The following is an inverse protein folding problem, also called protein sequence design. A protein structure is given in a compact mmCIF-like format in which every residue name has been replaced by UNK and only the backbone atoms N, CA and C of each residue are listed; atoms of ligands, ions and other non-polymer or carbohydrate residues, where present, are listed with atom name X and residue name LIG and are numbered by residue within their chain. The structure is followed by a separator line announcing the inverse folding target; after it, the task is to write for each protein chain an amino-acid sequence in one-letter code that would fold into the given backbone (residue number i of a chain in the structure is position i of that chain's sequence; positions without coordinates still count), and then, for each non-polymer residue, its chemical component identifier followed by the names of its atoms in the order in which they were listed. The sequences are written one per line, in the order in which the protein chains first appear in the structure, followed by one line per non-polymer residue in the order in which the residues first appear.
data_IF_554154865175
#
_entry.id   IF_554154865175
#
_cell.length_a   1.000
_cell.length_b   1.000
_cell.length_c   1.000
_cell.angle_alpha   90.00
_cell.angle_beta   90.00
_cell.angle_gamma   90.00
#
_symmetry.space_group_name_H-M   'P 1'
#
loop_
_entity.id
_entity.type
_entity.pdbx_description
1 polymer ?
#
# COMPACT_ATOMS: atom_id res chain seq x y z
N UNK A 1 -18.63 -20.14 27.07
CA UNK A 1 -18.83 -18.52 26.26
C UNK A 1 -17.25 -18.62 26.18
N UNK A 2 -16.85 -18.46 24.68
CA UNK A 2 -15.12 -18.28 24.73
C UNK A 2 -15.13 -16.99 25.66
N UNK A 3 -13.84 -16.64 25.72
CA UNK A 3 -13.19 -15.13 26.57
C UNK A 3 -13.48 -14.11 25.61
N UNK A 4 -14.21 -12.90 25.50
CA UNK A 4 -14.01 -11.93 24.45
C UNK A 4 -12.47 -11.07 25.29
N UNK A 5 -11.91 -10.79 24.18
CA UNK A 5 -11.06 -10.27 24.50
C UNK A 5 -11.37 -8.77 23.71
N UNK A 6 -11.32 -7.72 24.26
CA UNK A 6 -11.53 -6.25 23.71
C UNK A 6 -10.31 -5.04 23.19
N UNK A 7 -9.38 -5.59 23.67
CA UNK A 7 -8.01 -4.92 23.68
C UNK A 7 -7.20 -5.37 21.97
N UNK A 8 -7.23 -6.91 22.00
CA UNK A 8 -6.33 -8.18 21.07
C UNK A 8 -7.74 -8.77 20.50
N UNK A 9 -8.80 -8.42 19.86
CA UNK A 9 -9.70 -8.95 19.63
C UNK A 9 -8.79 -10.19 18.20
N UNK A 10 -9.20 -11.85 18.25
CA UNK A 10 -8.19 -12.72 17.28
C UNK A 10 -9.77 -13.02 16.14
N UNK A 11 -10.90 -12.62 16.47
CA UNK A 11 -12.29 -13.01 15.72
C UNK A 11 -13.05 -11.82 15.74
N UNK A 12 -13.31 -10.88 15.46
CA UNK A 12 -14.27 -9.50 14.97
C UNK A 12 -15.33 -9.69 14.08
N UNK A 13 -17.22 -9.52 14.75
CA UNK A 13 -18.40 -9.90 14.33
C UNK A 13 -18.44 -8.34 14.12
N UNK A 14 -18.81 -8.22 12.66
CA UNK A 14 -19.27 -7.16 12.24
C UNK A 14 -20.53 -7.13 12.24
N UNK A 15 -21.23 -6.42 12.90
CA UNK A 15 -22.55 -6.06 12.90
C UNK A 15 -22.69 -4.59 11.97
N UNK A 16 -23.36 -4.91 10.75
CA UNK A 16 -23.97 -3.16 10.01
C UNK A 16 -25.62 -3.33 9.90
N UNK A 17 -26.14 -2.48 10.48
CA UNK A 17 -27.24 -2.17 10.49
C UNK A 17 -27.68 -1.20 9.85
N UNK A 18 -28.60 -0.99 8.41
CA UNK A 18 -29.05 -0.11 7.71
C UNK A 18 -30.10 -0.51 6.99
N UNK A 19 -31.29 0.21 7.00
CA UNK A 19 -32.27 0.28 6.09
C UNK A 19 -33.47 -0.71 6.83
N UNK A 20 -33.19 -0.91 7.90
CA UNK A 20 -34.25 -2.51 8.91
C UNK A 20 -33.31 -3.72 8.65
N UNK A 21 -32.11 -3.70 7.92
CA UNK A 21 -31.20 -4.99 7.51
C UNK A 21 -30.35 -5.01 8.43
N UNK A 22 -29.75 -5.88 9.54
CA UNK A 22 -28.47 -6.52 9.91
C UNK A 22 -27.96 -7.12 9.13
N UNK A 23 -26.69 -7.16 8.73
CA UNK A 23 -25.26 -7.90 8.12
C UNK A 23 -25.08 -8.10 9.10
N UNK A 24 -24.55 -9.08 9.52
CA UNK A 24 -22.80 -10.05 10.27
C UNK A 24 -22.17 -11.02 9.38
N UNK A 25 -21.01 -9.85 9.49
CA UNK A 25 -19.70 -10.73 9.21
C UNK A 25 -18.78 -11.09 9.87
N UNK A 26 -18.02 -11.24 8.97
CA UNK A 26 -16.04 -11.53 9.76
C UNK A 26 -15.43 -10.64 9.23
N UNK A 27 -14.80 -9.78 10.22
CA UNK A 27 -13.25 -9.18 9.76
C UNK A 27 -12.35 -10.05 9.76
N UNK A 28 -11.89 -10.11 8.22
CA UNK A 28 -10.55 -10.79 8.02
C UNK A 28 -9.45 -10.19 7.93
N UNK A 29 -9.38 -9.09 7.53
CA UNK A 29 -8.08 -8.00 7.93
C UNK A 29 -7.81 -7.52 8.61
N UNK A 30 -8.62 -7.62 10.22
CA UNK A 30 -8.03 -6.88 11.17
C UNK A 30 -7.58 -5.90 11.40
N UNK A 31 -6.38 -4.89 10.97
CA UNK A 31 -6.00 -3.69 11.17
C UNK A 31 -6.41 -3.34 9.73
N UNK A 32 -6.71 -2.38 9.64
CA UNK A 32 -7.45 -1.32 7.84
C UNK A 32 -6.11 -1.52 6.89
N UNK A 33 -6.33 -2.05 5.72
CA UNK A 33 -5.92 -2.47 4.81
C UNK A 33 -4.68 -0.81 4.47
N UNK A 34 -5.43 -0.07 4.31
CA UNK A 34 -4.71 1.06 4.08
C UNK A 34 -3.75 1.27 4.84
N UNK A 35 -3.28 0.50 5.81
CA UNK A 35 -2.00 0.71 6.72
C UNK A 35 -0.97 -0.06 6.41
N UNK A 36 -0.35 0.02 5.02
CA UNK A 36 1.06 -0.72 4.13
C UNK A 36 2.38 -0.85 5.48
N UNK A 37 1.71 0.18 6.72
CA UNK A 37 3.12 0.11 7.18
C UNK A 37 4.57 1.15 6.64
N UNK A 38 4.26 2.20 5.63
CA UNK A 38 5.69 2.59 5.47
C UNK A 38 5.42 3.91 5.23
N UNK A 39 4.53 4.77 5.92
CA UNK A 39 4.18 5.74 5.90
C UNK A 39 5.38 6.62 7.40
N UNK A 40 6.08 7.36 6.91
CA UNK A 40 6.88 8.53 7.83
C UNK A 40 5.37 9.66 8.40
N UNK A 41 5.51 9.98 9.79
CA UNK A 41 4.93 10.12 10.73
C UNK A 41 5.42 12.17 10.18
N UNK A 42 4.02 12.66 10.34
CA UNK A 42 4.22 14.13 10.34
C UNK A 42 4.10 15.07 8.68
N UNK A 43 3.73 14.40 7.77
CA UNK A 43 3.18 14.88 6.68
C UNK A 43 1.97 15.63 7.36
N UNK A 44 1.45 16.71 7.00
CA UNK A 44 -0.12 17.64 7.02
C UNK A 44 -1.31 16.34 5.58
N UNK A 45 -2.08 15.81 5.86
CA UNK A 45 -3.54 15.04 5.34
C UNK A 45 -2.79 13.75 4.15
N UNK A 46 -1.94 13.43 4.72
CA UNK A 46 -1.53 12.12 3.06
C UNK A 46 -2.14 11.21 3.22
N UNK A 47 -2.25 11.32 1.64
CA UNK A 47 -3.65 10.43 0.85
C UNK A 47 -3.48 9.23 1.39
N UNK A 48 -4.76 8.22 1.64
CA UNK A 48 -4.69 6.74 1.86
C UNK A 48 -4.10 6.11 0.63
N UNK A 49 -3.23 5.02 0.91
CA UNK A 49 -2.66 4.61 0.22
C UNK A 49 -3.68 2.97 -0.86
N UNK A 50 -4.70 2.85 -0.57
CA UNK A 50 -5.90 2.33 -1.08
C UNK A 50 -6.30 3.56 -1.83
N UNK A 51 -6.60 4.49 -1.67
CA UNK A 51 -6.99 5.33 -2.34
C UNK A 51 -6.05 6.09 -3.73
N UNK A 52 -4.80 5.97 -3.55
CA UNK A 52 -3.64 6.45 -4.61
C UNK A 52 -4.17 5.27 -5.56
N UNK A 53 -3.94 3.72 -4.88
CA UNK A 53 -3.74 2.50 -5.52
C UNK A 53 -4.85 2.65 -6.26
N UNK A 54 -5.95 3.68 -5.61
CA UNK A 54 -7.81 3.31 -6.89
C UNK A 54 -7.34 4.23 -7.84
N UNK A 55 -6.40 5.41 -7.70
CA UNK A 55 -6.42 6.18 -8.70
C UNK A 55 -5.51 6.02 -9.58
N UNK A 56 -4.72 5.46 -9.44
CA UNK A 56 -3.49 4.74 -10.01
C UNK A 56 -4.47 3.88 -11.31
N UNK A 57 -4.84 3.07 -10.58
CA UNK A 57 -5.92 2.13 -11.46
C UNK A 57 -7.27 2.48 -11.99
N UNK A 58 -7.94 3.63 -11.78
CA UNK A 58 -8.31 4.43 -12.64
C UNK A 58 -7.99 5.21 -13.91
N UNK A 59 -6.65 5.81 -13.65
CA UNK A 59 -5.95 6.50 -14.15
C UNK A 59 -5.33 5.11 -15.75
N UNK A 60 -5.56 4.15 -15.67
CA UNK A 60 -5.26 2.66 -16.49
C UNK A 60 -3.61 2.58 -15.83
N UNK A 61 -3.39 3.23 -15.18
CA UNK A 61 -1.58 2.56 -14.75
C UNK A 61 -1.62 1.20 -14.62
N UNK A 62 -1.05 -0.13 -15.44
CA UNK A 62 -0.49 -0.91 -14.81
C UNK A 62 1.03 -1.32 -14.48
N UNK A 63 1.79 -0.38 -14.68
CA UNK A 63 3.42 -0.60 -13.89
C UNK A 63 3.90 -0.24 -15.29
N UNK A 64 3.62 -0.59 -16.66
CA UNK A 64 4.06 -0.84 -17.72
C UNK A 64 4.69 -0.08 -18.64
N UNK A 65 3.97 1.41 -18.19
CA UNK A 65 4.34 2.94 -18.74
C UNK A 65 5.18 3.63 -17.80
N UNK A 66 5.98 4.89 -18.24
CA UNK A 66 6.60 5.65 -17.35
C UNK A 66 5.68 6.55 -16.85
N UNK A 67 5.81 6.62 -14.94
CA UNK A 67 4.95 7.30 -13.91
C UNK A 67 5.97 8.72 -13.84
N UNK A 68 5.16 9.53 -13.78
CA UNK A 68 5.88 10.84 -12.93
C UNK A 68 4.60 11.90 -12.22
N UNK A 69 4.92 11.91 -10.86
CA UNK A 69 4.41 12.74 -9.97
C UNK A 69 4.98 14.09 -9.80
N UNK A 70 4.81 15.09 -10.20
CA UNK A 70 5.60 15.95 -9.99
C UNK A 70 5.38 16.97 -8.55
N UNK A 71 4.49 16.84 -7.77
CA UNK A 71 4.11 17.33 -6.62
C UNK A 71 3.64 16.23 -5.45
N UNK A 72 4.60 15.27 -5.51
CA UNK A 72 4.90 14.17 -4.67
C UNK A 72 4.28 14.30 -3.17
N UNK A 73 4.42 15.38 -2.70
CA UNK A 73 3.76 15.48 -0.72
C UNK A 73 5.12 14.80 -0.27
N UNK A 74 4.43 13.27 0.42
CA UNK A 74 4.76 12.28 1.32
C UNK A 74 5.01 11.21 0.49
N UNK A 75 4.93 10.79 -1.22
CA UNK A 75 5.61 10.27 -2.23
C UNK A 75 4.24 8.91 -2.25
N UNK A 76 3.01 9.02 -1.82
CA UNK A 76 2.20 8.02 -1.70
C UNK A 76 2.01 7.21 -3.17
N UNK A 77 1.46 8.63 -4.40
CA UNK A 77 1.24 7.64 -5.08
C UNK A 77 2.75 6.93 -6.09
N UNK A 78 3.63 7.88 -5.87
CA UNK A 78 4.68 7.06 -6.61
C UNK A 78 5.18 5.86 -5.96
N UNK A 79 5.02 5.55 -4.45
CA UNK A 79 5.30 4.72 -3.90
C UNK A 79 4.22 3.66 -3.95
N UNK A 80 2.76 3.89 -4.50
CA UNK A 80 2.02 2.53 -4.52
C UNK A 80 2.00 2.62 -6.58
N UNK A 81 2.57 3.06 -7.09
CA UNK A 81 3.05 3.18 -8.46
C UNK A 81 4.28 2.41 -8.53
N UNK A 82 4.98 2.28 -8.06
CA UNK A 82 6.40 1.80 -7.96
C UNK A 82 5.88 0.36 -7.31
N UNK A 83 5.00 0.29 -6.00
CA UNK A 83 4.52 -1.29 -5.72
C UNK A 83 3.46 -1.74 -6.79
N UNK A 84 2.98 -1.40 -8.04
CA UNK A 84 2.36 -2.18 -8.89
C UNK A 84 3.22 -2.46 -10.24
N UNK A 85 4.39 -1.45 -10.42
CA UNK A 85 5.07 -1.79 -11.30
C UNK A 85 6.02 -3.17 -11.29
N UNK A 86 6.42 -3.16 -10.07
CA UNK A 86 7.34 -4.31 -9.66
C UNK A 86 6.52 -5.58 -9.35
N UNK A 87 4.89 -5.73 -8.85
CA UNK A 87 3.89 -7.08 -9.27
C UNK A 87 4.28 -7.17 -7.68
N UNK A 88 4.24 -6.02 -6.39
CA UNK A 88 4.97 -6.18 -5.29
C UNK A 88 3.11 -6.21 -4.22
N UNK A 89 2.83 -7.88 -3.66
CA UNK A 89 1.49 -7.91 -3.47
C UNK A 89 1.60 -6.72 -2.14
N UNK A 90 0.89 -5.75 -1.86
CA UNK A 90 1.12 -4.35 -0.54
C UNK A 90 0.68 -4.48 0.59
N UNK A 91 0.29 -6.10 0.94
CA UNK A 91 0.56 -6.55 2.04
C UNK A 91 1.44 -7.70 2.70
N UNK A 92 2.16 -7.86 1.75
CA UNK A 92 3.47 -8.58 2.10
C UNK A 92 3.97 -8.82 3.37
N UNK A 93 4.06 -7.96 4.15
CA UNK A 93 5.17 -7.42 4.91
C UNK A 93 4.31 -7.86 6.69
N UNK A 94 3.14 -7.79 6.17
CA UNK A 94 2.32 -8.25 7.60
C UNK A 94 2.68 -9.46 7.84
N UNK A 95 3.07 -9.73 9.38
CA UNK A 95 3.35 -10.71 10.14
C UNK A 95 2.04 -12.03 10.20
N UNK A 96 2.86 -12.88 10.48
CA UNK A 96 1.41 -14.03 10.88
C UNK A 96 0.78 -13.80 12.04
N UNK A 97 -0.83 -14.29 11.86
CA UNK A 97 -1.74 -13.37 12.98
C UNK A 97 -2.59 -12.31 12.62
N UNK A 98 -1.40 -11.23 12.09
CA UNK A 98 -1.61 -10.13 11.63
C UNK A 98 -3.17 -10.08 10.57
N UNK A 99 -3.67 -11.13 10.29
CA UNK A 99 -4.65 -11.40 9.21
C UNK A 99 -5.75 -11.94 10.29
N UNK A 100 -6.70 -11.47 10.79
CA UNK A 100 -7.67 -12.39 11.64
C UNK A 100 -8.95 -13.72 10.48
N UNK A 101 -8.37 -13.46 9.44
CA UNK A 101 -8.69 -15.10 8.82
C UNK A 101 -7.75 -16.03 9.28
N UNK A 102 -6.68 -15.38 9.57
CA UNK A 102 -5.79 -16.73 10.35
C UNK A 102 -6.35 -17.75 11.40
N UNK A 103 -6.83 -16.97 12.21
CA UNK A 103 -7.63 -17.75 13.39
C UNK A 103 -9.32 -18.14 13.17
N UNK A 104 -9.51 -18.02 12.35
CA UNK A 104 -10.86 -19.27 11.67
C UNK A 104 -10.65 -20.31 11.43
N UNK A 105 -11.38 -21.03 12.42
CA UNK A 105 -11.62 -22.50 12.54
C UNK A 105 -10.93 -23.20 10.72
N UNK A 106 -11.17 -23.09 9.89
CA UNK A 106 -11.75 -23.63 8.32
C UNK A 106 -10.24 -23.04 7.77
N UNK A 107 -9.08 -22.26 8.43
CA UNK A 107 -8.11 -21.32 7.95
C UNK A 107 -7.16 -22.52 7.35
N UNK A 108 -6.97 -22.61 6.16
CA UNK A 108 -6.04 -23.77 5.33
C UNK A 108 -4.65 -23.04 5.43
N UNK A 109 -3.47 -23.15 5.83
CA UNK A 109 -2.50 -22.95 6.07
C UNK A 109 -1.23 -23.13 5.30
N UNK A 110 -1.74 -24.18 4.42
CA UNK A 110 -0.81 -24.56 3.06
C UNK A 110 -1.36 -23.99 2.11
N UNK A 111 -2.43 -23.54 1.74
CA UNK A 111 -3.23 -22.87 0.88
C UNK A 111 -2.76 -21.50 1.01
N UNK A 112 -2.76 -20.56 2.60
CA UNK A 112 -2.00 -19.61 1.98
C UNK A 112 -0.80 -19.59 2.31
N UNK A 113 0.00 -20.46 2.61
CA UNK A 113 1.79 -20.43 2.38
C UNK A 113 2.26 -20.28 1.01
N UNK A 114 1.03 -21.71 0.17
CA UNK A 114 1.30 -21.04 -1.35
C UNK A 114 1.37 -19.94 -2.19
N UNK A 115 0.10 -19.18 -1.78
CA UNK A 115 -0.82 -18.22 -1.90
C UNK A 115 0.75 -17.20 -1.86
N UNK A 116 1.20 -16.73 -0.44
CA UNK A 116 2.24 -16.19 -0.35
C UNK A 116 3.27 -16.51 -1.24
N UNK A 117 4.00 -17.52 -1.47
CA UNK A 117 4.99 -18.00 -2.59
C UNK A 117 5.17 -17.35 -3.92
N UNK A 118 3.76 -17.92 -4.00
CA UNK A 118 3.31 -17.53 -5.45
C UNK A 118 3.12 -16.05 -5.79
N UNK A 119 2.57 -15.15 -4.94
CA UNK A 119 2.77 -13.55 -4.79
C UNK A 119 4.54 -13.27 -4.69
N UNK A 120 4.88 -13.36 -4.18
CA UNK A 120 6.72 -13.28 -3.96
C UNK A 120 7.39 -13.61 -5.25
N UNK A 121 7.10 -14.90 -5.57
CA UNK A 121 7.20 -15.43 -7.21
C UNK A 121 6.99 -14.16 -8.61
N UNK A 122 6.20 -13.80 -7.97
CA UNK A 122 5.14 -12.74 -9.16
C UNK A 122 6.11 -11.52 -9.26
N UNK A 123 6.82 -11.07 -7.89
CA UNK A 123 7.38 -10.06 -8.11
C UNK A 123 8.31 -9.71 -8.96
N UNK A 124 8.67 -8.67 -9.33
CA UNK A 124 9.99 -8.16 -10.50
C UNK A 124 10.79 -7.76 -9.46
N UNK A 125 11.88 -7.60 -10.48
CA UNK A 125 13.31 -7.31 -10.15
C UNK A 125 13.63 -5.91 -10.44
N UNK A 126 12.61 -5.21 -11.27
CA UNK A 126 13.06 -3.50 -11.20
C UNK A 126 11.58 -3.56 -12.00
N UNK A 127 11.19 -2.25 -11.96
CA UNK A 127 9.86 -1.62 -12.96
C UNK A 127 10.49 -1.41 -14.43
N UNK A 128 9.49 -1.81 -15.34
CA UNK A 128 9.34 -2.05 -16.96
C UNK A 128 10.22 -0.27 -17.39
N UNK A 129 9.67 0.57 -17.12
CA UNK A 129 9.65 1.63 -17.00
C UNK A 129 9.99 2.75 -15.85
N UNK A 130 10.98 4.04 -16.09
CA UNK A 130 10.61 4.90 -14.90
C UNK A 130 10.04 5.40 -13.92
N UNK A 131 10.06 5.57 -13.24
CA UNK A 131 9.09 6.22 -12.09
C UNK A 131 9.60 7.56 -11.21
N UNK A 132 9.18 8.86 -11.23
CA UNK A 132 9.82 10.25 -11.18
C UNK A 132 8.96 10.88 -10.22
N UNK A 133 9.40 11.30 -9.01
CA UNK A 133 8.56 12.09 -8.46
C UNK A 133 9.78 12.99 -8.20
N UNK A 134 8.89 14.77 -7.77
CA UNK A 134 8.99 15.53 -7.50
C UNK A 134 8.54 16.16 -6.15
N UNK A 135 8.80 17.37 -5.65
CA UNK A 135 8.26 18.35 -4.54
C UNK A 135 9.21 19.82 -4.74
N UNK A 136 8.33 20.43 -4.71
CA UNK A 136 8.69 22.21 -4.41
C UNK A 136 9.74 22.02 -3.29
N UNK A 137 9.09 21.18 -2.12
CA UNK A 137 9.78 21.46 -0.89
C UNK A 137 10.72 20.35 -0.76
N UNK A 138 11.74 20.49 -0.33
CA UNK A 138 12.63 19.73 0.46
C UNK A 138 12.22 18.66 0.98
N UNK A 139 11.67 19.33 2.29
CA UNK A 139 11.08 18.17 3.52
C UNK A 139 10.30 17.23 3.00
N UNK A 140 9.06 17.58 1.83
CA UNK A 140 8.36 16.45 1.58
C UNK A 140 9.50 15.08 0.38
N UNK A 141 10.22 15.85 -0.21
CA UNK A 141 10.95 14.71 -0.95
C UNK A 141 11.92 13.63 0.06
N UNK A 142 12.15 14.50 0.72
CA UNK A 142 13.10 13.34 2.05
C UNK A 142 11.97 12.82 2.97
N UNK A 143 10.91 13.16 3.36
CA UNK A 143 10.00 12.33 3.55
C UNK A 143 9.66 11.07 2.66
N UNK A 144 8.71 11.42 1.58
CA UNK A 144 8.84 10.42 0.31
C UNK A 144 9.79 9.67 0.20
N UNK A 145 11.30 10.06 0.69
CA UNK A 145 12.45 8.54 0.17
C UNK A 145 12.12 7.44 1.14
N UNK A 146 12.35 8.37 2.49
CA UNK A 146 11.89 7.61 3.60
C UNK A 146 10.89 6.59 3.86
N UNK A 147 9.56 6.97 3.27
CA UNK A 147 8.21 6.51 2.97
C UNK A 147 8.57 5.62 2.01
N UNK A 148 9.45 5.52 0.99
CA UNK A 148 9.64 4.69 -0.13
C UNK A 148 10.50 3.74 0.19
N UNK A 149 11.96 3.96 1.36
CA UNK A 149 12.77 2.89 2.08
C UNK A 149 11.92 2.47 2.85
N UNK A 150 11.14 2.57 3.60
CA UNK A 150 10.45 2.43 4.41
C UNK A 150 9.30 0.95 3.55
N UNK A 151 9.11 1.16 2.58
CA UNK A 151 8.26 0.46 1.35
C UNK A 151 8.83 -0.30 0.76
N UNK A 152 10.35 -0.45 0.83
CA UNK A 152 11.29 -1.19 0.29
C UNK A 152 10.92 -1.22 -1.21
N UNK A 153 11.17 0.11 -2.13
CA UNK A 153 11.27 0.50 -3.60
C UNK A 153 11.55 1.37 -3.89
N UNK A 154 12.66 2.48 -2.95
CA UNK A 154 12.85 3.69 -2.81
C UNK A 154 14.19 3.32 -4.24
N UNK A 155 14.74 2.04 -4.20
CA UNK A 155 15.37 2.29 -5.50
C UNK A 155 14.90 2.17 -6.82
N UNK A 156 13.41 1.96 -7.00
CA UNK A 156 12.73 2.47 -7.87
C UNK A 156 12.07 3.65 -8.27
N UNK A 157 12.42 4.81 -7.42
CA UNK A 157 12.26 6.03 -7.35
C UNK A 157 13.31 6.81 -7.35
N UNK A 158 12.97 8.26 -8.70
CA UNK A 158 14.12 9.02 -8.78
C UNK A 158 12.93 10.00 -8.25
N UNK A 159 13.43 10.80 -7.19
CA UNK A 159 13.19 11.85 -6.07
C UNK A 159 14.08 12.87 -6.64
N UNK A 160 13.60 13.80 -7.18
CA UNK A 160 14.09 15.16 -6.70
C UNK A 160 13.23 16.60 -6.27
N UNK A 161 14.31 17.56 -5.72
CA UNK A 161 13.80 19.16 -5.75
C UNK A 161 13.08 19.87 -6.74
N UNK A 162 12.32 19.66 -7.32
CA UNK A 162 11.92 20.70 -8.12
C UNK A 162 10.64 21.41 -8.42
N UNK A 163 10.77 22.58 -9.07
CA UNK A 163 8.92 22.88 -9.24
C UNK A 163 8.45 22.39 -10.28
N UNK A 164 7.21 21.90 -10.47
CA UNK A 164 6.88 21.42 -11.22
C UNK A 164 6.46 22.14 -12.93
N UNK A 165 6.79 23.73 -12.63
CA UNK A 165 6.86 24.58 -14.27
C UNK A 165 7.79 24.03 -15.09
N UNK A 166 9.34 23.43 -14.48
CA UNK A 166 10.42 23.06 -14.76
C UNK A 166 10.48 21.78 -15.69
N UNK A 167 10.69 22.89 -16.84
CA UNK A 167 10.46 21.59 -18.53
C UNK A 167 11.74 20.78 -18.30
N UNK A 168 10.95 19.25 -18.34
CA UNK A 168 11.78 18.20 -18.02
C UNK A 168 12.02 18.55 -19.31
N UNK A 169 13.64 18.34 -20.20
CA UNK A 169 14.19 18.35 -21.15
C UNK A 169 14.74 16.85 -21.59
N UNK A 170 13.65 16.15 -22.53
CA UNK A 170 13.70 14.90 -23.20
C UNK A 170 15.18 14.79 -23.24
N UNK A 171 16.03 14.03 -22.29
CA UNK A 171 17.49 13.73 -23.14
C UNK A 171 17.02 11.81 -23.78
#
# INVERSE_FOLDING_TARGET
MPPVDREEPKVVVVAHLARGRCMLSLDTSGKSLHKRRYRESGYPAPLKATLAAAILTLAGYDGTEAFLDPMCGSGTLAIEAATIAVRKAPQIRRRKGEFHFEWLRDFDRDLWRRTQERVRAAKLEAPPAPIVASDIEGACVEMARRSALRARVEKYIRFDVARSTRKWATR
#
